data_IF_674325765447
#
_entry.id   IF_674325765447
#
_cell.length_a   1.000
_cell.length_b   1.000
_cell.length_c   1.000
_cell.angle_alpha   90.00
_cell.angle_beta   90.00
_cell.angle_gamma   90.00
#
_symmetry.space_group_name_H-M   'P 1'
#
loop_
_entity.id
_entity.type
_entity.pdbx_description
1 polymer ?
#
# COMPACT_ATOMS: atom_id res chain seq x y z
N UNK A 1 -12.41 -35.32 6.67
CA UNK A 1 -13.56 -34.67 6.06
C UNK A 1 -14.15 -33.49 6.67
N UNK A 2 -15.04 -32.68 5.87
CA UNK A 2 -15.99 -31.55 6.61
C UNK A 2 -17.24 -32.28 6.59
N UNK A 3 -17.34 -31.84 7.61
CA UNK A 3 -18.27 -31.73 8.34
C UNK A 3 -19.62 -31.09 7.93
N UNK A 4 -20.96 -31.34 7.18
CA UNK A 4 -21.83 -30.16 7.45
C UNK A 4 -23.15 -30.10 8.27
N UNK A 5 -23.12 -29.09 8.98
CA UNK A 5 -24.04 -29.25 10.44
C UNK A 5 -25.28 -27.99 9.69
N UNK A 6 -25.92 -27.68 10.60
CA UNK A 6 -27.06 -26.69 11.01
C UNK A 6 -26.46 -26.36 12.20
N UNK A 7 -25.70 -25.21 12.27
CA UNK A 7 -25.47 -24.49 13.35
C UNK A 7 -26.14 -23.50 14.38
N UNK A 8 -26.27 -23.36 15.49
CA UNK A 8 -27.31 -22.31 16.33
C UNK A 8 -26.19 -21.09 16.67
N UNK A 9 -26.57 -20.12 15.74
CA UNK A 9 -25.91 -19.08 15.56
C UNK A 9 -25.16 -17.71 16.89
N UNK A 10 -25.92 -18.73 17.96
CA UNK A 10 -25.33 -18.26 19.39
C UNK A 10 -24.63 -19.13 19.82
N UNK A 11 -24.08 -20.45 19.25
CA UNK A 11 -22.50 -21.05 19.23
C UNK A 11 -21.77 -21.04 18.78
N UNK A 12 -21.42 -19.85 17.95
CA UNK A 12 -20.58 -19.38 17.07
C UNK A 12 -20.06 -18.15 17.81
N UNK A 13 -18.73 -18.45 18.16
CA UNK A 13 -17.96 -17.22 18.40
C UNK A 13 -17.43 -16.72 17.21
N UNK A 14 -17.47 -15.23 17.08
CA UNK A 14 -17.32 -14.08 16.07
C UNK A 14 -16.00 -13.88 16.21
N UNK A 15 -14.85 -13.90 15.76
CA UNK A 15 -13.46 -13.10 16.53
C UNK A 15 -13.08 -12.06 16.14
N UNK A 16 -12.56 -11.87 16.24
CA UNK A 16 -11.70 -9.81 15.89
C UNK A 16 -11.54 -10.35 14.30
N UNK A 17 -12.19 -9.40 13.28
CA UNK A 17 -12.01 -9.49 11.91
C UNK A 17 -10.68 -8.17 11.44
N UNK A 18 -10.12 -9.34 10.37
CA UNK A 18 -9.41 -8.16 9.46
C UNK A 18 -9.83 -7.26 8.97
N UNK A 19 -11.04 -7.16 8.87
CA UNK A 19 -11.96 -6.07 7.83
C UNK A 19 -13.05 -6.10 8.53
N UNK A 20 -13.09 -4.59 9.14
CA UNK A 20 -14.88 -4.53 10.04
C UNK A 20 -16.26 -4.85 8.91
N UNK A 21 -17.18 -5.74 9.16
CA UNK A 21 -18.63 -5.60 8.78
C UNK A 21 -18.99 -4.03 8.16
N UNK A 22 -18.79 -4.51 6.79
CA UNK A 22 -19.66 -3.21 6.28
C UNK A 22 -21.37 -3.42 6.31
N UNK A 23 -22.14 -2.91 6.85
CA UNK A 23 -23.76 -2.93 7.92
C UNK A 23 -24.60 -2.65 6.23
N UNK A 24 -24.31 -2.10 5.47
CA UNK A 24 -25.17 -1.66 4.29
C UNK A 24 -24.76 -2.86 3.67
N UNK A 25 -23.91 -3.05 3.14
CA UNK A 25 -23.32 -5.14 2.51
C UNK A 25 -24.39 -5.91 3.37
N UNK A 26 -24.08 -6.10 4.86
CA UNK A 26 -24.84 -6.84 5.27
C UNK A 26 -26.55 -6.68 5.60
N UNK A 27 -27.04 -5.86 5.27
CA UNK A 27 -28.15 -5.36 5.05
C UNK A 27 -28.47 -6.19 3.13
N UNK A 28 -27.82 -5.83 2.65
CA UNK A 28 -28.30 -6.18 1.06
C UNK A 28 -27.94 -7.74 0.75
N UNK A 29 -26.96 -8.40 1.41
CA UNK A 29 -27.18 -9.89 1.65
C UNK A 29 -28.40 -10.57 2.74
N UNK A 30 -28.50 -9.77 3.50
CA UNK A 30 -29.92 -10.03 4.75
C UNK A 30 -30.89 -10.15 3.09
N UNK A 31 -31.43 -9.28 2.60
CA UNK A 31 -32.25 -9.05 1.53
C UNK A 31 -32.40 -10.15 0.45
N UNK A 32 -30.97 -10.67 0.04
CA UNK A 32 -31.02 -11.40 -0.69
C UNK A 32 -31.56 -13.36 -0.12
N UNK A 33 -30.91 -13.02 1.19
CA UNK A 33 -31.00 -14.78 2.38
C UNK A 33 -32.63 -14.67 2.32
N UNK A 34 -33.18 -13.22 2.59
CA UNK A 34 -34.47 -13.34 3.07
C UNK A 34 -35.42 -14.02 1.55
N UNK A 35 -35.32 -13.63 0.45
CA UNK A 35 -35.82 -14.49 -0.66
C UNK A 35 -35.59 -15.21 -1.17
N UNK A 36 -34.21 -15.94 -1.01
CA UNK A 36 -33.68 -17.09 -1.49
C UNK A 36 -33.17 -18.27 -0.25
N UNK A 37 -32.64 -18.24 0.37
CA UNK A 37 -32.33 -18.67 1.96
C UNK A 37 -30.98 -18.45 1.91
N UNK A 38 -30.41 -19.34 2.73
CA UNK A 38 -29.08 -19.43 2.72
C UNK A 38 -28.12 -20.43 1.80
N UNK A 39 -28.18 -19.88 0.38
CA UNK A 39 -27.31 -20.29 -0.97
C UNK A 39 -25.65 -20.93 -0.36
N UNK A 40 -24.95 -20.71 0.20
CA UNK A 40 -23.64 -21.29 0.88
C UNK A 40 -23.73 -20.89 2.05
N UNK A 41 -22.92 -22.35 2.76
CA UNK A 41 -22.63 -22.06 4.02
C UNK A 41 -21.43 -21.66 4.40
N UNK A 42 -22.19 -21.16 6.07
CA UNK A 42 -20.32 -20.73 6.73
C UNK A 42 -19.45 -21.55 6.71
N UNK A 43 -18.30 -21.22 7.42
CA UNK A 43 -17.23 -22.23 7.75
C UNK A 43 -16.67 -22.09 9.23
N UNK A 44 -17.04 -23.07 10.30
CA UNK A 44 -16.26 -22.91 11.29
C UNK A 44 -15.90 -23.96 11.85
N UNK A 45 -15.18 -24.01 12.98
CA UNK A 45 -14.35 -24.84 13.28
C UNK A 45 -14.53 -25.27 14.91
N UNK A 46 -14.42 -26.63 15.46
CA UNK A 46 -14.94 -26.67 16.75
C UNK A 46 -13.81 -25.92 17.72
N UNK A 47 -14.07 -25.41 18.86
CA UNK A 47 -13.76 -24.32 19.95
C UNK A 47 -13.74 -24.96 21.40
N UNK A 48 -14.04 -26.93 21.14
CA UNK A 48 -14.60 -27.04 22.72
C UNK A 48 -13.99 -26.40 23.90
N UNK A 49 -13.19 -25.24 24.54
CA UNK A 49 -12.64 -24.83 25.36
C UNK A 49 -13.77 -23.79 26.06
N UNK A 50 -14.40 -23.40 24.84
CA UNK A 50 -14.85 -21.93 24.96
C UNK A 50 -16.53 -22.60 25.45
N UNK A 51 -16.91 -22.31 26.81
CA UNK A 51 -17.76 -22.51 27.45
C UNK A 51 -19.09 -22.07 26.72
N UNK A 52 -19.99 -22.00 26.12
CA UNK A 52 -20.98 -21.32 25.58
C UNK A 52 -20.90 -21.14 23.92
N UNK A 53 -19.65 -21.13 22.95
CA UNK A 53 -19.27 -21.08 21.99
C UNK A 53 -18.96 -21.95 21.37
N UNK A 54 -19.05 -23.41 21.27
CA UNK A 54 -18.22 -24.65 21.02
C UNK A 54 -17.83 -24.32 19.71
N UNK A 55 -17.99 -23.50 18.73
CA UNK A 55 -17.43 -23.62 17.90
C UNK A 55 -16.99 -21.91 17.31
N UNK A 56 -15.94 -21.22 16.09
CA UNK A 56 -15.39 -20.43 16.03
C UNK A 56 -15.53 -20.69 14.42
N UNK A 57 -16.22 -19.01 13.75
CA UNK A 57 -16.27 -18.53 12.61
C UNK A 57 -15.07 -18.53 12.19
N UNK A 58 -15.05 -19.49 11.09
CA UNK A 58 -13.63 -19.06 9.82
C UNK A 58 -14.09 -18.46 9.23
N UNK A 59 -15.10 -18.32 8.36
CA UNK A 59 -15.43 -17.87 6.83
C UNK A 59 -16.54 -17.58 6.89
N UNK A 60 -17.39 -16.39 6.42
CA UNK A 60 -18.89 -16.15 5.89
C UNK A 60 -19.48 -15.13 7.06
N UNK A 61 -18.63 -14.19 7.77
CA UNK A 61 -18.92 -12.97 8.65
C UNK A 61 -20.28 -12.08 7.79
N UNK A 62 -20.74 -11.83 6.93
CA UNK A 62 -21.35 -10.95 5.84
C UNK A 62 -23.26 -12.09 6.08
N UNK A 63 -22.55 -13.32 5.71
CA UNK A 63 -23.99 -14.25 6.29
C UNK A 63 -24.19 -14.57 7.51
N UNK A 64 -23.35 -14.05 8.47
CA UNK A 64 -23.53 -14.60 9.88
C UNK A 64 -24.05 -13.51 10.45
N UNK A 65 -24.10 -12.58 9.89
CA UNK A 65 -24.65 -10.79 10.55
C UNK A 65 -25.72 -11.01 10.04
N UNK A 66 -26.26 -11.08 8.54
CA UNK A 66 -27.53 -11.16 7.89
C UNK A 66 -28.39 -12.13 8.65
N UNK A 67 -27.88 -13.06 8.88
CA UNK A 67 -28.58 -14.34 9.37
C UNK A 67 -29.06 -13.58 10.72
N UNK A 68 -28.65 -12.90 11.71
CA UNK A 68 -28.90 -12.32 12.76
C UNK A 68 -29.77 -11.14 11.98
N UNK A 69 -29.34 -10.29 11.45
CA UNK A 69 -30.29 -9.11 10.99
C UNK A 69 -32.04 -10.14 11.06
N UNK A 70 -31.99 -11.19 10.04
CA UNK A 70 -32.73 -11.55 10.09
C UNK A 70 -33.85 -11.97 11.20
N UNK A 71 -32.92 -12.31 12.22
CA UNK A 71 -33.54 -13.14 13.52
C UNK A 71 -33.40 -14.34 13.26
N UNK A 72 -32.63 -15.05 12.21
CA UNK A 72 -32.66 -16.79 12.05
C UNK A 72 -31.97 -17.16 13.31
N UNK A 73 -31.84 -18.29 14.27
CA UNK A 73 -31.75 -18.74 15.11
C UNK A 73 -30.53 -20.11 14.95
N UNK A 74 -30.96 -20.47 13.28
CA UNK A 74 -29.70 -21.39 13.34
C UNK A 74 -28.94 -20.96 11.53
N UNK A 75 -28.10 -21.79 11.04
CA UNK A 75 -27.08 -21.40 9.96
C UNK A 75 -26.56 -22.37 9.81
N UNK A 76 -26.61 -22.41 8.27
CA UNK A 76 -26.12 -24.17 7.59
C UNK A 76 -24.54 -23.62 7.48
N UNK A 77 -23.43 -24.33 8.11
CA UNK A 77 -22.28 -24.57 8.08
C UNK A 77 -21.49 -25.90 7.95
N UNK A 78 -20.13 -25.50 7.45
CA UNK A 78 -19.33 -26.72 6.83
C UNK A 78 -18.09 -26.82 8.48
N UNK A 79 -18.12 -27.66 9.39
CA UNK A 79 -17.35 -27.55 10.34
C UNK A 79 -15.56 -28.34 9.58
N UNK A 80 -15.12 -27.35 9.67
CA UNK A 80 -13.60 -28.13 9.42
C UNK A 80 -12.68 -28.32 10.48
N UNK A 81 -11.71 -29.01 10.42
CA UNK A 81 -10.77 -29.54 11.15
C UNK A 81 -9.52 -28.80 11.13
N UNK A 82 -9.29 -27.68 11.87
CA UNK A 82 -8.18 -26.76 11.26
C UNK A 82 -7.80 -26.50 13.17
N UNK A 83 -6.21 -26.81 13.20
CA UNK A 83 -5.94 -25.64 14.59
C UNK A 83 -6.56 -24.16 14.19
N UNK A 84 -5.95 -22.90 15.21
CA UNK A 84 -6.02 -21.77 15.33
C UNK A 84 -5.04 -20.87 14.45
N UNK A 85 -3.94 -21.75 13.78
CA UNK A 85 -3.23 -21.04 13.00
C UNK A 85 -3.62 -21.47 11.63
N UNK A 86 -4.02 -23.11 11.09
CA UNK A 86 -4.86 -23.27 9.74
C UNK A 86 -6.10 -22.27 9.92
N UNK A 87 -6.66 -22.30 10.73
CA UNK A 87 -8.17 -21.09 10.49
C UNK A 87 -8.04 -19.90 10.02
N UNK A 88 -7.03 -19.65 10.77
CA UNK A 88 -6.93 -17.87 9.97
C UNK A 88 -5.90 -18.05 9.00
N UNK A 89 -5.26 -19.01 8.57
CA UNK A 89 -4.90 -19.13 7.00
C UNK A 89 -5.70 -18.93 6.16
N UNK A 90 -6.71 -20.27 6.57
CA UNK A 90 -8.30 -20.49 5.80
C UNK A 90 -9.02 -19.23 5.94
N UNK A 91 -9.32 -18.24 7.13
CA UNK A 91 -9.70 -16.80 6.49
C UNK A 91 -9.43 -16.34 5.84
N UNK A 92 -7.91 -15.92 5.68
CA UNK A 92 -7.26 -15.22 4.76
C UNK A 92 -6.96 -15.33 3.23
N UNK A 93 -7.17 -16.74 3.35
CA UNK A 93 -7.23 -17.39 1.67
C UNK A 93 -8.81 -17.09 1.34
N UNK A 94 -9.53 -17.40 2.04
CA UNK A 94 -10.77 -17.19 1.01
C UNK A 94 -11.24 -15.52 1.16
N UNK A 95 -10.77 -14.52 2.00
CA UNK A 95 -10.86 -13.43 1.72
C UNK A 95 -10.30 -12.65 0.46
N UNK A 96 -8.70 -13.50 0.53
CA UNK A 96 -7.91 -13.04 -0.42
C UNK A 96 -8.32 -13.34 -1.61
N UNK A 97 -9.18 -14.21 -1.96
CA UNK A 97 -9.57 -15.40 -3.32
C UNK A 97 -10.70 -13.81 -3.53
N UNK A 98 -10.75 -13.48 -3.02
CA UNK A 98 -12.17 -12.18 -3.24
C UNK A 98 -11.17 -11.46 -4.19
N UNK A 99 -11.49 -11.25 -5.53
CA UNK A 99 -11.37 -10.13 -6.33
C UNK A 99 -11.00 -8.80 -6.12
N UNK A 100 -12.03 -8.05 -4.59
CA UNK A 100 -12.34 -6.82 -4.58
C UNK A 100 -11.79 -6.30 -3.13
N UNK A 101 -10.57 -7.07 -3.09
CA UNK A 101 -9.53 -6.32 -1.82
C UNK A 101 -9.05 -4.93 -2.24
N UNK A 102 -9.22 -4.02 -1.80
CA UNK A 102 -8.45 -3.06 -2.15
C UNK A 102 -6.67 -3.00 -1.73
N UNK A 103 -6.08 -2.09 -1.95
CA UNK A 103 -4.85 -2.29 -2.21
C UNK A 103 -4.11 -2.06 -0.44
N UNK A 104 -4.43 -1.57 0.52
CA UNK A 104 -4.67 -1.79 1.92
C UNK A 104 -4.75 -2.94 2.58
N UNK A 105 -5.98 -3.44 2.40
CA UNK A 105 -7.17 -4.64 2.49
C UNK A 105 -6.06 -5.52 2.13
N UNK A 106 -5.74 -6.01 1.13
CA UNK A 106 -4.43 -6.61 0.22
C UNK A 106 -3.15 -6.90 1.31
N UNK A 107 -2.17 -5.37 1.60
CA UNK A 107 -1.71 -5.35 2.42
C UNK A 107 -1.54 -6.35 3.77
N UNK A 108 -2.58 -5.45 4.13
CA UNK A 108 -2.93 -6.47 5.45
C UNK A 108 -3.35 -7.57 5.56
N UNK A 109 -3.80 -8.22 4.73
CA UNK A 109 -3.85 -9.81 4.57
C UNK A 109 -2.48 -10.36 4.04
N UNK A 110 -1.42 -10.23 3.19
CA UNK A 110 -0.49 -10.96 3.09
C UNK A 110 0.45 -10.74 4.03
N UNK A 111 0.47 -9.46 4.95
CA UNK A 111 1.26 -9.48 5.88
C UNK A 111 1.00 -10.01 7.45
N UNK A 112 -0.63 -10.70 7.67
CA UNK A 112 -0.99 -11.42 8.60
C UNK A 112 -1.06 -12.74 8.23
N UNK A 113 -0.98 -13.14 6.61
CA UNK A 113 -1.01 -14.58 6.00
C UNK A 113 0.81 -14.96 6.01
N UNK A 114 1.56 -13.81 5.96
CA UNK A 114 2.87 -14.21 6.35
C UNK A 114 3.52 -14.32 7.95
N UNK A 115 2.78 -13.65 8.44
CA UNK A 115 3.16 -14.17 9.99
C UNK A 115 2.34 -14.79 10.57
N UNK A 116 1.36 -15.68 10.05
CA UNK A 116 0.96 -16.89 10.57
C UNK A 116 1.85 -18.39 10.13
N UNK A 117 2.12 -18.03 8.31
CA UNK A 117 3.01 -18.85 8.15
C UNK A 117 4.55 -18.64 8.93
N UNK A 118 5.11 -17.73 8.82
CA UNK A 118 6.57 -17.81 9.83
C UNK A 118 5.79 -18.59 11.11
N UNK A 119 4.68 -18.36 11.84
CA UNK A 119 4.44 -19.08 13.52
C UNK A 119 4.73 -20.52 12.86
N UNK A 120 4.26 -20.96 11.91
CA UNK A 120 4.00 -22.36 11.63
C UNK A 120 5.06 -22.75 11.23
N UNK A 121 5.73 -22.28 10.44
CA UNK A 121 7.28 -23.11 9.59
C UNK A 121 8.50 -22.08 9.98
N UNK A 122 8.42 -21.14 10.53
CA UNK A 122 9.78 -20.43 11.57
C UNK A 122 9.84 -19.52 10.57
N UNK A 123 10.48 -18.37 11.22
CA UNK A 123 10.79 -17.04 10.79
C UNK A 123 11.60 -17.16 9.46
N UNK A 124 11.24 -16.51 8.57
CA UNK A 124 11.97 -16.75 7.24
C UNK A 124 13.28 -15.30 7.42
N UNK A 125 14.37 -15.65 6.93
CA UNK A 125 15.61 -14.71 7.87
C UNK A 125 15.67 -13.67 6.48
N UNK A 126 15.70 -12.83 6.32
CA UNK A 126 16.31 -11.41 5.22
C UNK A 126 17.48 -12.38 5.06
N UNK A 127 17.58 -12.21 3.77
CA UNK A 127 19.29 -12.86 3.18
C UNK A 127 19.94 -11.39 3.86
N UNK A 128 21.15 -11.77 4.55
CA UNK A 128 22.34 -10.91 5.31
C UNK A 128 23.24 -11.49 4.78
N UNK A 129 24.32 -10.71 4.19
CA UNK A 129 25.36 -10.73 3.82
C UNK A 129 26.16 -12.51 3.34
N UNK A 130 26.34 -11.83 1.94
CA UNK A 130 26.78 -13.22 1.13
C UNK A 130 28.35 -13.76 1.53
N UNK A 131 29.13 -13.36 2.58
CA UNK A 131 30.27 -13.62 3.14
C UNK A 131 30.25 -14.67 4.08
N UNK A 132 29.05 -14.90 4.76
CA UNK A 132 29.22 -16.42 5.70
C UNK A 132 28.60 -17.07 4.91
N UNK A 133 28.70 -18.43 4.45
CA UNK A 133 27.88 -19.73 3.94
C UNK A 133 27.98 -20.63 5.25
N UNK A 134 26.91 -20.44 5.91
CA UNK A 134 26.00 -21.48 7.02
C UNK A 134 25.24 -22.83 5.99
N UNK A 135 25.80 -23.77 6.02
CA UNK A 135 25.20 -25.41 5.56
C UNK A 135 23.64 -25.25 5.63
N UNK A 136 23.20 -24.15 6.63
CA UNK A 136 21.52 -24.32 6.42
C UNK A 136 20.90 -22.80 5.94
N UNK A 137 21.32 -22.48 4.89
CA UNK A 137 21.36 -21.10 4.44
C UNK A 137 20.45 -21.80 3.31
N UNK A 138 20.44 -22.86 2.88
CA UNK A 138 19.79 -23.24 1.45
C UNK A 138 17.83 -23.40 1.43
N UNK A 139 17.96 -23.79 3.04
CA UNK A 139 16.55 -24.17 3.37
C UNK A 139 15.69 -22.76 3.62
N UNK A 140 16.24 -21.86 4.49
CA UNK A 140 15.48 -20.82 4.51
C UNK A 140 15.58 -19.78 3.78
N UNK A 141 16.39 -19.87 2.22
CA UNK A 141 15.91 -19.05 0.88
C UNK A 141 14.91 -20.07 0.25
N UNK A 142 14.95 -21.32 0.61
CA UNK A 142 14.07 -22.37 -0.57
C UNK A 142 12.17 -21.74 0.56
N UNK A 143 12.89 -21.58 2.01
CA UNK A 143 10.83 -21.08 2.69
C UNK A 143 10.67 -19.59 1.70
N UNK A 144 11.32 -18.98 1.80
CA UNK A 144 10.99 -17.35 1.50
C UNK A 144 10.13 -17.44 0.54
N UNK A 145 11.21 -17.87 -0.66
CA UNK A 145 10.42 -18.34 -2.32
C UNK A 145 9.47 -18.95 -1.68
N UNK A 146 9.23 -20.28 -1.42
CA UNK A 146 7.84 -21.18 -1.39
C UNK A 146 6.74 -20.42 -0.67
N UNK A 147 7.28 -19.25 -0.01
CA UNK A 147 5.73 -18.94 0.86
C UNK A 147 5.45 -17.30 -0.23
N UNK A 148 6.41 -16.85 -0.88
CA UNK A 148 5.99 -15.92 -1.74
C UNK A 148 5.60 -16.32 -2.69
N UNK A 149 5.84 -17.51 -3.53
CA UNK A 149 4.87 -18.67 -4.46
C UNK A 149 3.71 -19.26 -4.52
N UNK A 150 3.63 -19.17 -2.98
CA UNK A 150 2.41 -20.29 -2.70
C UNK A 150 1.32 -19.19 -2.28
N UNK A 151 2.00 -18.24 -1.62
CA UNK A 151 0.84 -16.58 -1.59
C UNK A 151 0.42 -16.30 -3.18
N UNK A 152 1.72 -16.04 -3.82
CA UNK A 152 1.16 -15.74 -4.98
C UNK A 152 0.11 -16.54 -6.28
N UNK A 153 0.29 -17.80 -5.90
CA UNK A 153 -0.24 -18.82 -6.68
C UNK A 153 -1.98 -18.79 -5.84
N UNK A 154 -1.99 -18.90 -4.33
CA UNK A 154 -3.26 -18.76 -3.56
C UNK A 154 -4.12 -17.30 -4.10
N UNK A 155 -3.46 -16.15 -4.46
CA UNK A 155 -3.75 -14.81 -4.62
C UNK A 155 -4.35 -14.45 -5.57
N UNK A 156 -3.58 -15.23 -6.49
CA UNK A 156 -3.48 -15.15 -8.14
C UNK A 156 -2.93 -14.11 -8.68
N UNK A 157 -1.66 -13.13 -7.57
CA UNK A 157 -1.33 -11.99 -7.65
C UNK A 157 0.25 -11.95 -8.22
N UNK A 158 0.64 -11.28 -9.08
CA UNK A 158 1.78 -11.53 -9.34
C UNK A 158 3.16 -11.10 -8.54
N UNK A 159 4.28 -11.79 -8.41
CA UNK A 159 5.24 -10.82 -7.62
C UNK A 159 5.60 -9.53 -7.72
N UNK A 160 4.90 -9.04 -8.59
CA UNK A 160 5.35 -7.16 -8.31
C UNK A 160 4.30 -7.13 -7.32
N UNK A 161 3.17 -7.32 -7.36
CA UNK A 161 1.72 -6.81 -6.36
C UNK A 161 1.97 -7.49 -5.51
N UNK A 162 2.61 -8.68 -4.76
CA UNK A 162 3.15 -9.32 -3.76
C UNK A 162 4.04 -8.31 -3.22
N UNK A 163 5.03 -8.04 -3.83
CA UNK A 163 6.26 -7.10 -3.18
C UNK A 163 5.81 -5.84 -2.63
N UNK A 164 4.90 -4.86 -3.43
CA UNK A 164 3.96 -3.97 -2.94
C UNK A 164 3.50 -4.01 -1.75
N UNK A 165 2.76 -4.82 -1.59
CA UNK A 165 1.21 -5.43 -1.18
C UNK A 165 2.57 -5.65 0.69
N UNK A 166 3.74 -6.56 0.82
CA UNK A 166 4.55 -6.34 1.58
C UNK A 166 5.30 -5.11 2.02
N UNK A 167 5.77 -4.69 1.04
CA UNK A 167 6.27 -2.81 1.17
C UNK A 167 5.19 -1.90 2.26
N UNK A 168 4.18 -2.06 1.50
CA UNK A 168 3.17 -1.65 2.05
C UNK A 168 2.71 -1.88 3.37
N UNK A 169 2.50 -3.04 3.83
CA UNK A 169 2.03 -4.04 5.05
C UNK A 169 3.38 -3.66 6.20
N UNK A 170 4.35 -3.55 5.71
CA UNK A 170 5.65 -3.96 6.51
C UNK A 170 5.80 -2.61 7.13
N UNK A 171 5.86 -1.14 6.49
CA UNK A 171 6.58 -0.02 6.61
C UNK A 171 5.47 0.90 6.85
N UNK A 172 4.29 0.83 6.42
CA UNK A 172 3.12 1.50 6.85
C UNK A 172 2.59 1.30 8.68
N UNK A 173 2.75 2.60 9.17
CA UNK A 173 2.54 2.37 10.66
C UNK A 173 1.26 2.17 11.10
N UNK A 174 0.81 1.59 12.07
CA UNK A 174 -0.74 1.11 12.46
C UNK A 174 -1.30 2.48 12.68
N UNK A 175 -1.19 3.49 13.22
CA UNK A 175 -1.46 4.46 12.93
C UNK A 175 -2.53 5.13 12.05
N UNK A 176 -1.57 4.90 10.91
CA UNK A 176 -1.58 6.02 9.32
C UNK A 176 -2.33 4.70 8.42
N UNK A 177 -2.43 3.47 9.23
CA UNK A 177 -3.46 2.32 8.81
C UNK A 177 -4.60 2.52 8.53
N UNK A 178 -4.92 2.95 10.32
CA UNK A 178 -6.18 3.61 10.27
C UNK A 178 -6.84 4.46 9.52
N UNK A 179 -5.96 5.87 9.62
CA UNK A 179 -5.88 6.90 9.12
C UNK A 179 -6.66 6.93 7.98
N UNK A 180 -6.44 6.27 7.01
CA UNK A 180 -6.36 5.85 5.78
C UNK A 180 -7.28 5.37 5.12
N UNK A 181 -8.39 4.91 5.90
CA UNK A 181 -9.43 3.61 5.83
C UNK A 181 -9.98 5.00 5.64
N UNK A 182 -11.31 4.54 4.22
CA UNK A 182 -12.48 5.26 4.30
C UNK A 182 -11.61 6.65 3.45
N UNK A 183 -10.78 6.63 2.87
CA UNK A 183 -9.98 7.56 1.80
C UNK A 183 -9.70 7.22 0.85
N UNK A 184 -9.99 7.98 -0.29
CA UNK A 184 -9.61 7.60 -1.64
C UNK A 184 -8.22 6.40 -1.27
N UNK A 185 -7.06 7.37 -0.70
CA UNK A 185 -5.65 6.31 -0.96
C UNK A 185 -5.93 5.04 -0.47
N UNK A 186 -6.73 4.16 0.16
CA UNK A 186 -7.09 3.14 0.99
C UNK A 186 -6.93 1.88 -0.99
N UNK A 187 -7.70 3.04 -1.81
CA UNK A 187 -7.94 2.23 -3.34
C UNK A 187 -6.64 2.57 -4.03
N UNK A 188 -5.64 3.44 -3.34
CA UNK A 188 -4.54 3.92 -4.85
C UNK A 188 -3.00 2.99 -4.34
N UNK A 189 -2.62 2.55 -4.38
CA UNK A 189 -1.52 1.94 -4.50
C UNK A 189 -0.16 2.81 -4.50
N UNK A 190 -0.06 3.53 -5.40
CA UNK A 190 0.86 4.26 -5.49
C UNK A 190 1.07 5.79 -4.35
N UNK A 191 -0.24 5.54 -3.98
CA UNK A 191 -0.10 7.08 -2.31
C UNK A 191 0.32 5.82 -1.43
N UNK A 192 -0.65 4.62 -1.03
CA UNK A 192 0.09 3.60 0.32
C UNK A 192 1.69 3.76 -0.01
N UNK A 193 1.98 3.14 -1.03
CA UNK A 193 3.71 2.99 -1.53
C UNK A 193 4.69 4.75 -1.08
N UNK A 194 4.06 5.88 -1.44
CA UNK A 194 4.20 7.11 -0.76
C UNK A 194 4.93 6.90 0.56
N UNK A 195 3.45 6.57 1.43
CA UNK A 195 3.54 6.97 2.83
C UNK A 195 3.82 6.17 3.11
N UNK A 196 4.35 4.73 2.69
CA UNK A 196 5.11 3.37 3.40
C UNK A 196 6.92 3.88 3.54
N UNK A 197 6.99 5.13 2.38
CA UNK A 197 8.61 5.67 2.41
C UNK A 197 8.93 6.54 3.34
N UNK A 198 7.67 7.56 4.10
CA UNK A 198 7.92 8.02 5.13
C UNK A 198 8.83 7.94 6.20
N UNK A 199 9.67 8.64 7.20
CA UNK A 199 9.68 8.05 8.22
C UNK A 199 8.62 8.11 8.96
N UNK A 200 8.76 7.12 10.24
CA UNK A 200 7.56 6.76 11.28
C UNK A 200 7.24 7.81 11.79
N UNK A 201 7.88 9.11 12.21
CA UNK A 201 7.43 9.95 12.74
C UNK A 201 6.75 11.06 12.03
N UNK A 202 7.01 11.12 10.43
CA UNK A 202 6.11 12.17 9.37
C UNK A 202 4.82 11.13 9.51
N UNK A 203 4.84 9.97 9.59
CA UNK A 203 3.66 8.47 8.75
C UNK A 203 2.30 9.34 10.40
N UNK A 204 3.54 9.85 11.58
CA UNK A 204 2.01 10.23 12.45
C UNK A 204 1.40 11.32 12.36
N UNK A 205 2.25 12.47 11.76
CA UNK A 205 1.76 13.22 11.50
C UNK A 205 0.66 13.61 10.61
N UNK A 206 1.18 12.42 9.30
CA UNK A 206 0.29 12.36 8.36
C UNK A 206 -1.18 12.02 8.64
N UNK A 207 -1.19 10.65 9.34
CA UNK A 207 -2.61 10.30 10.68
C UNK A 207 -3.08 11.44 11.19
N UNK A 208 -2.00 12.10 12.25
CA UNK A 208 -3.11 12.98 12.86
C UNK A 208 -3.78 14.09 11.53
N UNK A 209 -3.31 14.51 10.67
CA UNK A 209 -3.86 15.30 9.84
C UNK A 209 -4.82 14.81 8.99
N UNK A 210 -5.21 13.88 8.54
CA UNK A 210 -5.79 12.95 8.23
C UNK A 210 -7.15 12.91 8.25
N UNK A 211 -6.90 13.17 9.58
CA UNK A 211 -8.40 13.27 11.06
C UNK A 211 -8.94 14.79 10.43
N UNK A 212 -8.70 15.74 9.92
CA UNK A 212 -9.32 16.74 9.32
C UNK A 212 -9.32 16.77 7.92
N UNK A 213 -8.45 16.36 7.07
CA UNK A 213 -8.16 16.34 5.62
C UNK A 213 -8.16 15.51 4.99
N UNK A 214 -9.35 14.45 4.24
CA UNK A 214 -8.96 12.96 3.97
C UNK A 214 -8.39 13.36 2.89
N UNK A 215 -7.82 14.62 2.08
CA UNK A 215 -7.39 14.50 1.01
C UNK A 215 -5.60 13.97 1.64
N UNK A 216 -5.26 12.63 1.28
CA UNK A 216 -3.65 12.63 1.02
C UNK A 216 -2.97 13.43 0.24
N UNK A 217 -3.09 13.74 -1.05
CA UNK A 217 -2.02 14.57 -1.43
C UNK A 217 -2.27 16.03 -0.78
N UNK A 218 -3.36 16.47 -0.61
CA UNK A 218 -3.15 17.94 0.25
C UNK A 218 -2.36 17.78 1.62
N UNK A 219 -2.70 16.68 2.66
CA UNK A 219 -2.17 16.87 3.42
C UNK A 219 -0.32 16.17 3.33
N UNK A 220 0.14 15.62 2.00
CA UNK A 220 1.32 15.40 1.81
C UNK A 220 1.75 16.99 1.29
N UNK A 221 1.15 17.43 0.89
CA UNK A 221 2.19 18.92 0.45
C UNK A 221 2.61 19.93 1.58
N UNK A 222 1.32 19.34 2.52
CA UNK A 222 1.78 20.80 3.86
C UNK A 222 2.64 19.61 4.41
N UNK A 223 2.91 18.89 4.59
CA UNK A 223 3.91 17.91 5.58
C UNK A 223 5.42 17.73 4.38
N UNK A 224 5.62 18.24 3.36
CA UNK A 224 6.92 18.41 2.58
C UNK A 224 7.05 19.95 2.93
N UNK A 225 8.61 19.71 3.67
CA UNK A 225 8.71 21.28 3.92
C UNK A 225 8.97 22.34 2.87
N UNK A 226 8.28 23.84 2.48
CA UNK A 226 8.81 24.46 1.69
C UNK A 226 9.68 24.05 1.15
N UNK A 227 10.02 23.63 0.03
CA UNK A 227 10.31 23.81 -1.21
C UNK A 227 10.60 24.79 -1.38
N UNK A 228 11.87 25.45 -0.11
CA UNK A 228 13.01 26.31 -0.94
C UNK A 228 13.15 26.45 -2.11
N UNK A 229 12.08 27.18 -3.09
CA UNK A 229 13.03 27.11 -3.91
C UNK A 229 14.15 28.05 -4.15
N UNK A 230 15.00 27.62 -4.16
CA UNK A 230 16.45 28.31 -4.16
C UNK A 230 16.40 29.54 -4.72
N UNK A 231 16.37 30.88 -4.79
CA UNK A 231 16.56 31.65 -6.00
C UNK A 231 16.94 31.21 -7.29
N UNK A 232 16.64 31.20 -8.47
CA UNK A 232 17.47 30.29 -8.98
C UNK A 232 18.66 31.10 -9.10
N UNK A 233 20.00 30.28 -8.61
CA UNK A 233 21.11 30.55 -8.36
C UNK A 233 21.44 31.24 -10.21
N UNK A 234 21.84 32.67 -9.65
CA UNK A 234 22.18 33.62 -10.49
C UNK A 234 23.52 32.95 -11.57
N UNK A 235 22.80 32.48 -13.03
CA UNK A 235 23.67 32.12 -13.64
C UNK A 235 25.32 33.04 -13.55
N UNK A 236 26.34 32.25 -13.53
CA UNK A 236 27.55 32.29 -13.26
C UNK A 236 28.07 33.47 -14.27
N UNK A 237 28.74 34.15 -13.80
CA UNK A 237 29.11 35.26 -14.89
C UNK A 237 29.82 34.64 -15.88
N UNK A 238 30.43 33.76 -16.03
CA UNK A 238 30.51 32.82 -17.46
C UNK A 238 29.10 32.49 -18.57
N UNK A 239 28.45 31.67 -17.43
CA UNK A 239 26.70 31.50 -18.23
C UNK A 239 26.50 33.08 -18.78
N UNK A 240 26.78 34.12 -18.62
CA UNK A 240 25.54 35.25 -18.63
C UNK A 240 26.42 35.99 -19.99
N UNK A 241 28.03 35.58 -20.19
CA UNK A 241 28.94 35.99 -21.43
C UNK A 241 28.62 35.07 -22.35
N UNK A 242 28.47 33.55 -22.15
CA UNK A 242 28.30 32.83 -23.27
C UNK A 242 26.91 33.51 -24.17
N UNK A 243 26.12 33.46 -22.86
CA UNK A 243 24.22 34.23 -23.59
C UNK A 243 24.35 35.32 -24.54
N UNK A 244 25.43 36.02 -23.90
CA UNK A 244 25.67 37.76 -24.49
C UNK A 244 26.00 37.41 -26.06
N UNK A 245 27.27 36.81 -26.04
CA UNK A 245 28.09 36.51 -27.01
C UNK A 245 27.34 35.42 -27.78
N UNK A 246 25.94 34.79 -27.79
CA UNK A 246 25.33 33.68 -28.77
C UNK A 246 24.39 35.21 -29.42
N UNK A 247 23.74 35.95 -28.47
CA UNK A 247 22.52 36.81 -28.74
C UNK A 247 23.81 37.87 -29.62
N UNK A 248 24.80 38.21 -29.44
CA UNK A 248 25.57 39.66 -30.70
C UNK A 248 25.99 38.36 -32.09
N UNK A 249 25.89 37.35 -32.09
CA UNK A 249 26.61 36.36 -32.85
C UNK A 249 25.19 36.39 -34.20
N UNK A 250 23.94 36.08 -33.11
CA UNK A 250 22.66 35.84 -33.71
C UNK A 250 22.16 37.62 -34.24
N UNK A 251 22.27 38.47 -34.10
CA UNK A 251 21.62 39.96 -33.85
C UNK A 251 22.36 40.30 -35.51
N UNK A 252 21.27 40.84 -36.12
CA UNK A 252 21.64 41.75 -37.42
C UNK A 252 22.39 43.15 -36.72
N UNK A 253 23.33 43.78 -37.99
CA UNK A 253 23.92 44.86 -37.90
C UNK A 253 23.41 45.80 -37.54
N UNK A 254 22.17 45.96 -37.77
CA UNK A 254 20.92 46.98 -37.35
C UNK A 254 21.48 47.14 -35.84
N UNK A 255 21.22 45.95 -35.23
CA UNK A 255 20.75 45.75 -33.64
C UNK A 255 21.80 45.48 -33.03
N UNK A 256 23.11 45.48 -33.55
CA UNK A 256 24.33 45.50 -32.99
C UNK A 256 24.81 46.67 -32.54
N UNK A 257 24.48 47.51 -33.93
CA UNK A 257 24.78 49.11 -33.82
C UNK A 257 24.03 50.07 -32.89
N UNK A 258 22.78 49.56 -32.71
CA UNK A 258 21.40 50.10 -31.52
C UNK A 258 22.34 49.61 -30.52
N UNK A 259 22.67 48.59 -30.07
CA UNK A 259 23.29 47.87 -28.69
C UNK A 259 24.03 48.77 -28.73
N UNK A 260 25.63 48.55 -29.51
CA UNK A 260 26.50 49.89 -28.95
C UNK A 260 26.35 50.96 -28.97
N UNK A 261 25.05 51.73 -29.09
CA UNK A 261 25.00 53.51 -29.60
C UNK A 261 24.29 53.55 -27.65
N UNK A 262 23.48 52.32 -27.41
CA UNK A 262 22.47 52.41 -26.38
C UNK A 262 23.76 52.14 -25.20
N UNK A 263 24.73 51.86 -24.93
CA UNK A 263 26.39 51.63 -24.07
C UNK A 263 27.23 52.67 -24.38
N UNK A 264 26.96 53.38 -25.28
CA UNK A 264 27.53 54.66 -25.46
C UNK A 264 29.06 54.64 -25.70
N UNK A 265 29.48 53.08 -27.33
CA UNK A 265 30.50 52.67 -27.41
C UNK A 265 30.44 52.70 -28.73
N UNK A 266 31.57 53.75 -29.47
CA UNK A 266 31.47 54.06 -30.82
C UNK A 266 33.06 53.11 -31.43
N UNK A 267 32.67 52.30 -31.70
CA UNK A 267 33.37 50.93 -32.52
C UNK A 267 32.91 50.60 -33.42
N UNK A 268 33.82 49.96 -34.58
CA UNK A 268 33.42 48.45 -35.25
C UNK A 268 32.98 47.45 -34.39
N UNK A 269 31.48 47.30 -34.31
CA UNK A 269 31.15 45.91 -33.28
C UNK A 269 32.40 44.57 -33.72
N UNK A 270 32.84 44.41 -34.72
CA UNK A 270 33.87 43.02 -34.92
C UNK A 270 35.22 43.32 -34.05
N UNK A 271 35.21 44.77 -33.86
CA UNK A 271 36.65 44.82 -33.07
C UNK A 271 36.55 44.65 -31.50
N UNK A 272 35.37 45.05 -31.41
CA UNK A 272 34.75 44.80 -29.95
C UNK A 272 34.66 42.84 -29.34
N UNK A 273 34.08 42.25 -30.33
CA UNK A 273 33.96 41.35 -30.04
C UNK A 273 35.39 40.09 -30.33
N UNK A 274 36.30 40.92 -31.09
CA UNK A 274 37.18 39.85 -31.10
C UNK A 274 38.20 40.08 -29.84
N UNK A 275 38.06 41.01 -29.18
CA UNK A 275 38.54 41.37 -27.86
C UNK A 275 38.14 40.39 -26.77
N UNK A 276 36.22 40.83 -26.65
CA UNK A 276 36.07 39.92 -25.58
C UNK A 276 36.25 38.34 -25.77
N UNK A 277 36.20 38.05 -27.15
CA UNK A 277 36.54 36.69 -27.29
C UNK A 277 38.38 35.80 -26.86
N UNK A 278 38.98 37.05 -26.79
CA UNK A 278 40.24 36.83 -26.46
C UNK A 278 40.66 37.19 -25.10
N UNK A 279 39.64 37.67 -24.23
CA UNK A 279 39.37 37.48 -22.96
C UNK A 279 38.73 36.22 -21.95
N UNK A 280 38.12 35.63 -22.99
CA UNK A 280 37.16 34.82 -22.85
C UNK A 280 37.75 32.96 -22.69
N UNK A 281 39.02 33.09 -23.59
CA UNK A 281 39.82 31.82 -23.94
C UNK A 281 41.02 32.02 -22.74
#
# INVERSE_FOLDING_TARGET
MAEFIRAAISSIHVGERLRPIDMDYAEAIAASMSEHGQISPIMIRKTPAKKGTPYTLIAGGYRTTAATLLGWTEIDAIVVKADAVEAQLLEISENLYRNELNPLDRAIFVMKYRELWEEKHGKIKRGGDQKSKPQDAGLVFSAGRELSKLVQERLGISQDKYERAVSIGTKLDPVLRQAVRGTTAENDQSQLLTLAKLPREDQVKVAAALKHEPDVKKVLAFTKPPVLVGSPALPSQSTILTKLIAAWDEASEETRDSFLERIGMSGTPDALMAAIREEAA
#
